data_IF_406989769835
#
_entry.id   IF_406989769835
#
_cell.length_a   1.000
_cell.length_b   1.000
_cell.length_c   1.000
_cell.angle_alpha   90.00
_cell.angle_beta   90.00
_cell.angle_gamma   90.00
#
_symmetry.space_group_name_H-M   'P 1'
#
loop_
_entity.id
_entity.type
_entity.pdbx_description
1 polymer ?
#
# COMPACT_ATOMS: atom_id res chain seq x y z
N UNK A 1 22.94 2.65 33.84
CA UNK A 1 22.90 2.03 32.82
C UNK A 1 21.35 2.26 32.09
N UNK A 2 20.78 3.19 31.62
CA UNK A 2 20.12 3.87 31.16
C UNK A 2 19.41 2.33 30.18
N UNK A 3 18.24 1.68 30.45
CA UNK A 3 17.69 0.88 29.94
C UNK A 3 16.91 1.30 28.72
N UNK A 4 17.81 1.11 27.33
CA UNK A 4 17.53 1.84 26.18
C UNK A 4 16.11 0.80 25.96
N UNK A 5 15.10 1.44 26.31
CA UNK A 5 13.64 0.60 25.75
C UNK A 5 13.45 0.42 24.15
N UNK A 6 13.95 -0.49 23.54
CA UNK A 6 14.00 -0.82 22.04
C UNK A 6 12.16 -0.95 21.82
N UNK A 7 12.04 0.48 21.27
CA UNK A 7 10.59 0.38 20.78
C UNK A 7 10.55 -0.90 19.98
N UNK A 8 9.42 -1.34 20.33
CA UNK A 8 8.98 -2.63 19.58
C UNK A 8 8.58 -2.57 17.94
N UNK A 9 8.37 -1.06 17.63
CA UNK A 9 8.36 -0.15 16.54
C UNK A 9 9.42 -0.40 15.19
N UNK A 10 10.95 -0.36 15.79
CA UNK A 10 11.62 -0.15 15.19
C UNK A 10 12.21 -1.36 14.35
N UNK A 11 11.99 -2.54 14.91
CA UNK A 11 12.03 -4.27 14.84
C UNK A 11 11.60 -3.96 13.21
N UNK A 12 12.89 -4.80 12.62
CA UNK A 12 12.87 -4.86 10.90
C UNK A 12 11.66 -5.71 10.66
N UNK A 13 11.56 -6.63 11.74
CA UNK A 13 10.00 -7.51 11.38
C UNK A 13 8.84 -6.50 11.42
N UNK A 14 8.58 -5.54 11.78
CA UNK A 14 7.00 -4.90 11.73
C UNK A 14 7.32 -4.42 10.59
N UNK A 15 8.09 -3.39 10.46
CA UNK A 15 8.57 -2.53 8.84
C UNK A 15 8.22 -4.03 7.85
N UNK A 16 8.57 -5.11 7.81
CA UNK A 16 8.59 -5.96 6.77
C UNK A 16 7.11 -6.39 6.57
N UNK A 17 6.16 -6.84 8.01
CA UNK A 17 4.85 -7.50 8.46
C UNK A 17 3.97 -6.45 7.33
N UNK A 18 4.26 -4.88 7.35
CA UNK A 18 3.42 -4.04 7.09
C UNK A 18 3.34 -4.09 5.61
N UNK A 19 4.54 -4.72 5.07
CA UNK A 19 5.36 -4.54 3.68
C UNK A 19 5.13 -6.30 3.02
N UNK A 20 4.27 -7.18 3.42
CA UNK A 20 3.22 -8.35 3.51
C UNK A 20 2.22 -7.49 3.68
N UNK A 21 1.73 -6.97 4.31
CA UNK A 21 0.85 -6.64 4.26
C UNK A 21 0.05 -6.10 3.14
N UNK A 22 0.91 -4.83 2.39
CA UNK A 22 0.54 -4.74 1.27
C UNK A 22 0.24 -5.37 0.41
N UNK A 23 1.24 -6.33 -0.09
CA UNK A 23 1.26 -7.84 -1.10
C UNK A 23 -0.06 -8.38 -0.64
N UNK A 24 -0.11 -8.22 0.45
CA UNK A 24 -1.63 -9.65 0.52
C UNK A 24 -2.69 -8.22 0.09
N UNK A 25 -2.87 -7.32 0.38
CA UNK A 25 -3.73 -6.27 0.25
C UNK A 25 -3.61 -6.50 -1.49
N UNK A 26 -2.85 -5.72 -1.98
CA UNK A 26 -2.57 -5.72 -3.09
C UNK A 26 -2.88 -7.19 -3.91
N UNK A 27 -2.84 -8.28 -3.51
CA UNK A 27 -3.20 -9.63 -4.30
C UNK A 27 -4.80 -9.92 -4.48
N UNK A 28 -5.34 -9.06 -3.40
CA UNK A 28 -6.68 -9.36 -3.44
C UNK A 28 -7.44 -8.13 -4.75
N UNK A 29 -6.74 -7.09 -4.75
CA UNK A 29 -7.06 -6.07 -5.93
C UNK A 29 -6.94 -6.72 -6.91
N UNK A 30 -5.52 -7.63 -7.20
CA UNK A 30 -5.43 -8.20 -8.69
C UNK A 30 -6.07 -9.50 -8.58
N UNK A 31 -6.46 -10.15 -8.05
CA UNK A 31 -7.58 -11.02 -8.21
C UNK A 31 -8.74 -10.35 -9.10
N UNK A 32 -9.42 -9.41 -9.29
CA UNK A 32 -10.59 -8.65 -10.00
C UNK A 32 -9.46 -7.48 -11.18
N UNK A 33 -8.10 -8.24 -11.48
CA UNK A 33 -7.49 -7.45 -12.59
C UNK A 33 -8.55 -7.51 -13.90
N UNK A 34 -9.09 -8.36 -14.46
CA UNK A 34 -9.69 -8.82 -15.59
C UNK A 34 -11.15 -7.86 -15.87
N UNK A 35 -11.61 -7.07 -14.46
CA UNK A 35 -12.35 -5.85 -14.45
C UNK A 35 -11.73 -4.72 -14.55
N UNK A 36 -11.01 -4.36 -14.02
CA UNK A 36 -9.69 -3.47 -14.03
C UNK A 36 -9.52 -2.69 -15.49
N UNK A 37 -9.13 -4.05 -16.44
CA UNK A 37 -8.34 -3.25 -17.61
C UNK A 37 -9.02 -2.63 -18.51
N UNK A 38 -10.35 -2.74 -18.16
CA UNK A 38 -11.28 -1.65 -18.80
C UNK A 38 -10.90 -0.14 -18.77
N UNK A 39 -10.42 -0.32 -17.43
CA UNK A 39 -10.31 1.32 -16.93
C UNK A 39 -9.22 1.57 -16.91
N UNK A 40 -8.82 2.40 -18.05
CA UNK A 40 -7.28 2.49 -18.13
C UNK A 40 -5.93 2.73 -17.62
N UNK A 41 -6.95 4.28 -17.12
CA UNK A 41 -6.40 5.27 -16.14
C UNK A 41 -6.08 4.30 -14.86
N UNK A 42 -7.02 3.75 -14.01
CA UNK A 42 -7.06 2.99 -12.90
C UNK A 42 -5.97 1.69 -12.89
N UNK A 43 -5.59 0.92 -13.90
CA UNK A 43 -5.09 0.33 -14.47
C UNK A 43 -3.93 0.49 -14.42
N UNK A 44 -3.29 1.73 -15.28
CA UNK A 44 -2.13 2.57 -15.21
C UNK A 44 -1.60 2.18 -13.97
N UNK A 45 -2.44 3.09 -13.13
CA UNK A 45 -1.86 3.44 -11.12
C UNK A 45 -2.04 2.43 -10.57
N UNK A 46 -2.75 1.48 -10.86
CA UNK A 46 -2.80 -0.70 -10.18
C UNK A 46 -0.87 -1.13 -10.78
N UNK A 47 -0.76 -0.65 -11.90
CA UNK A 47 0.33 -1.10 -12.70
C UNK A 47 1.71 -0.21 -11.88
N UNK A 48 2.16 0.50 -11.75
CA UNK A 48 2.49 1.70 -11.01
C UNK A 48 2.76 1.35 -9.53
N UNK A 49 1.94 1.10 -8.89
CA UNK A 49 1.57 0.63 -7.74
C UNK A 49 2.46 -0.60 -7.77
N UNK A 50 1.90 -1.92 -8.36
CA UNK A 50 2.48 -2.84 -8.06
C UNK A 50 4.07 -2.45 -8.23
N UNK A 51 4.61 -1.92 -9.67
CA UNK A 51 6.10 -2.02 -9.27
C UNK A 51 7.11 -1.08 -8.30
N UNK A 52 6.36 0.18 -7.87
CA UNK A 52 6.66 0.38 -6.97
C UNK A 52 6.86 -0.68 -5.51
N UNK A 53 5.58 -1.27 -5.00
CA UNK A 53 5.45 -2.34 -4.41
C UNK A 53 6.80 -3.58 -4.34
N UNK A 54 7.02 -3.81 -5.39
CA UNK A 54 8.06 -4.42 -5.58
C UNK A 54 9.62 -3.89 -5.42
N UNK A 55 9.65 -2.89 -5.64
CA UNK A 55 11.03 -1.73 -5.20
C UNK A 55 11.11 -1.64 -3.97
N UNK A 56 10.22 -1.10 -3.20
CA UNK A 56 10.14 -1.23 -1.68
C UNK A 56 9.98 -2.23 -1.38
N UNK A 57 10.04 -3.91 -1.47
CA UNK A 57 10.29 -5.25 -1.41
C UNK A 57 11.77 -5.32 -1.28
N UNK A 58 12.29 -5.04 -2.78
CA UNK A 58 13.44 -5.51 -2.58
C UNK A 58 14.47 -4.21 -1.28
N UNK A 59 14.31 -2.78 -1.78
CA UNK A 59 15.13 -1.80 -1.08
C UNK A 59 14.83 -1.11 0.36
N UNK A 60 13.23 -1.55 0.46
CA UNK A 60 13.05 -1.37 1.69
C UNK A 60 13.52 0.25 2.14
N UNK A 61 13.26 1.24 0.96
CA UNK A 61 13.19 2.41 1.32
C UNK A 61 12.41 3.09 1.12
N UNK A 62 12.40 4.48 2.17
CA UNK A 62 11.17 5.36 2.15
C UNK A 62 10.56 5.95 0.98
N UNK A 63 11.43 6.19 0.10
CA UNK A 63 11.19 6.95 -1.46
C UNK A 63 9.77 6.09 -1.72
N UNK A 64 9.93 4.76 -2.35
CA UNK A 64 8.81 3.83 -2.47
C UNK A 64 7.76 4.04 -1.87
N UNK A 65 7.60 3.91 -0.28
CA UNK A 65 6.50 4.24 0.70
C UNK A 65 5.91 5.55 0.54
N UNK A 66 6.24 6.42 -0.71
CA UNK A 66 6.35 7.68 -0.75
C UNK A 66 5.46 7.82 -2.06
N UNK A 67 6.23 7.39 -2.90
CA UNK A 67 5.61 7.06 -3.92
C UNK A 67 3.84 6.31 -4.05
N UNK A 68 4.33 4.91 -3.69
CA UNK A 68 2.99 4.04 -3.35
C UNK A 68 2.01 5.12 -2.36
N UNK A 69 2.24 5.67 -1.64
CA UNK A 69 1.28 6.55 -0.94
C UNK A 69 0.84 7.84 -1.87
N UNK A 70 1.58 8.21 -2.98
CA UNK A 70 0.88 9.33 -3.56
C UNK A 70 -0.13 8.35 -4.83
N UNK A 71 0.76 7.71 -5.18
CA UNK A 71 -0.51 6.31 -6.15
C UNK A 71 -1.86 6.31 -5.46
N UNK A 72 -1.56 5.18 -4.55
CA UNK A 72 -2.79 5.13 -3.29
C UNK A 72 -3.95 6.69 -3.29
N UNK A 73 -3.72 7.92 -3.96
CA UNK A 73 -4.77 8.62 -3.56
C UNK A 73 -5.53 8.87 -5.00
N UNK A 74 -5.01 8.09 -6.02
CA UNK A 74 -5.36 7.92 -7.49
C UNK A 74 -6.91 6.66 -6.97
N UNK A 75 -6.67 5.98 -6.11
CA UNK A 75 -7.38 5.01 -5.63
C UNK A 75 -9.14 5.90 -4.84
N UNK A 76 -8.82 7.08 -4.34
CA UNK A 76 -9.72 7.88 -3.56
C UNK A 76 -9.55 9.33 -4.19
N UNK A 77 -10.02 9.02 -5.54
CA UNK A 77 -10.73 10.14 -5.86
C UNK A 77 -12.15 11.21 -5.48
N UNK A 78 -11.27 12.77 -4.87
CA UNK A 78 -11.81 13.52 -3.84
C UNK A 78 -11.97 13.08 -2.51
N UNK A 79 -11.56 12.22 -2.20
CA UNK A 79 -11.24 11.44 -0.90
C UNK A 79 -12.08 10.51 -0.99
N UNK A 80 -12.66 10.11 -1.96
CA UNK A 80 -13.27 8.87 -1.69
C UNK A 80 -13.14 7.71 -2.49
N UNK A 81 -13.46 6.38 -2.05
CA UNK A 81 -13.26 5.66 -2.74
C UNK A 81 -13.35 5.33 -4.32
N UNK A 82 -12.74 5.33 -5.04
CA UNK A 82 -13.22 5.27 -6.62
C UNK A 82 -14.40 3.79 -6.70
N UNK A 83 -15.21 4.74 -7.68
CA UNK A 83 -16.74 3.95 -7.75
C UNK A 83 -16.28 2.47 -8.04
N UNK A 84 -15.47 2.03 -8.50
CA UNK A 84 -15.17 0.51 -10.08
C UNK A 84 -14.47 -0.22 -8.43
N UNK A 85 -13.95 0.44 -7.29
CA UNK A 85 -13.48 -0.45 -6.39
C UNK A 85 -14.56 -0.74 -5.54
N UNK A 86 -15.70 0.31 -5.26
CA UNK A 86 -16.49 -0.06 -4.65
C UNK A 86 -17.51 -1.00 -5.20
N UNK A 87 -17.59 -1.20 -6.50
CA UNK A 87 -18.43 -2.33 -7.40
C UNK A 87 -18.33 -3.23 -7.49
N UNK A 88 -16.90 -3.25 -6.83
CA UNK A 88 -15.89 -4.95 -6.99
C UNK A 88 -15.79 -5.29 -5.75
N UNK A 89 -16.27 -4.69 -4.33
CA UNK A 89 -16.08 -5.21 -2.84
C UNK A 89 -14.79 -4.89 -2.93
N UNK A 90 -14.21 -3.98 -3.00
CA UNK A 90 -12.62 -3.88 -2.97
C UNK A 90 -12.18 -2.96 -1.69
N UNK A 91 -13.31 -2.76 -0.64
CA UNK A 91 -13.06 -2.15 0.75
C UNK A 91 -12.10 -2.42 1.54
N UNK A 92 -12.05 -3.61 2.37
CA UNK A 92 -11.34 -3.78 2.68
C UNK A 92 -9.65 -4.17 2.16
N UNK A 93 -9.33 -4.05 1.26
CA UNK A 93 -8.68 -4.63 0.56
C UNK A 93 -7.75 -2.67 0.35
N UNK A 94 -8.63 -1.92 0.10
CA UNK A 94 -8.29 -0.25 0.07
C UNK A 94 -7.86 0.15 0.98
N UNK A 95 -8.82 -0.52 2.23
CA UNK A 95 -8.61 0.17 3.50
C UNK A 95 -7.37 -0.52 4.41
N UNK A 96 -7.28 -1.69 4.06
CA UNK A 96 -5.61 -2.19 4.59
C UNK A 96 -4.62 -1.85 3.70
N UNK A 97 -4.56 -1.16 2.30
CA UNK A 97 -3.16 -0.86 1.74
C UNK A 97 -2.96 0.54 2.81
N UNK A 98 -4.46 1.24 2.67
CA UNK A 98 -4.10 2.46 3.16
C UNK A 98 -3.37 2.80 4.82
N UNK A 99 -4.07 1.35 5.62
CA UNK A 99 -2.84 1.51 6.87
C UNK A 99 -1.78 1.15 7.07
N UNK A 100 -1.10 -0.11 6.25
CA UNK A 100 -0.05 -0.23 5.95
C UNK A 100 1.03 0.97 5.23
N UNK A 101 0.10 1.78 4.66
CA UNK A 101 1.34 2.74 4.36
C UNK A 101 1.09 3.98 5.28
N UNK A 102 0.40 4.21 5.82
CA UNK A 102 -0.11 4.89 7.19
C UNK A 102 1.25 4.77 8.18
N UNK A 103 1.31 3.36 8.60
CA UNK A 103 2.76 2.69 9.49
C UNK A 103 3.57 2.75 9.02
N UNK A 104 4.28 2.58 7.81
CA UNK A 104 5.33 2.48 7.08
C UNK A 104 5.48 4.17 7.17
N UNK A 105 4.79 5.37 7.27
CA UNK A 105 5.01 6.67 7.19
C UNK A 105 5.46 7.43 8.30
N UNK A 106 4.38 6.64 9.01
CA UNK A 106 4.70 7.23 10.94
C UNK A 106 5.65 6.79 11.38
N UNK A 107 6.80 5.78 10.86
CA UNK A 107 7.83 5.67 11.64
C UNK A 107 8.77 5.72 10.89
N UNK A 108 8.76 6.86 9.99
CA UNK A 108 10.49 7.34 9.88
C UNK A 108 10.81 9.10 10.22
N UNK A 109 9.86 9.53 11.38
CA UNK A 109 10.08 10.99 11.69
C UNK A 109 10.47 10.36 13.49
#
# INVERSE_FOLDING_TARGET
MADEIVKFDDLPSVKRGYIEGLKYYFSIILSKQASLIEFKDLYQSLTKFGYELEILNQKQDMASVDALSEINKDFYPDGKMHSVFRSLNLEVALDGISECLMCLKKRVL
#
